data_IF_414663412591
#
_entry.id   IF_414663412591
#
_cell.length_a   1.000
_cell.length_b   1.000
_cell.length_c   1.000
_cell.angle_alpha   90.00
_cell.angle_beta   90.00
_cell.angle_gamma   90.00
#
_symmetry.space_group_name_H-M   'P 1'
#
loop_
_entity.id
_entity.type
_entity.pdbx_description
1 polymer ?
#
# COMPACT_ATOMS: atom_id res chain seq x y z
N UNK A 1 -1.44 26.99 -0.29
CA UNK A 1 -1.96 26.40 -0.89
C UNK A 1 -3.24 26.99 -1.69
N UNK A 2 -3.53 26.57 -2.97
CA UNK A 2 -4.40 27.27 -3.89
C UNK A 2 -5.73 26.86 -3.53
N UNK A 3 -6.90 27.36 -3.57
CA UNK A 3 -8.36 27.00 -3.86
C UNK A 3 -8.19 25.86 -4.82
N UNK A 4 -7.90 25.73 -5.57
CA UNK A 4 -8.00 24.89 -7.05
C UNK A 4 -6.80 23.18 -6.44
N UNK A 5 -5.80 23.64 -5.54
CA UNK A 5 -4.72 22.56 -4.84
C UNK A 5 -5.67 21.72 -3.35
N UNK A 6 -6.53 22.42 -3.11
CA UNK A 6 -7.41 22.16 -1.73
C UNK A 6 -8.46 21.46 -2.67
N UNK A 7 -8.85 21.52 -4.01
CA UNK A 7 -10.60 21.27 -3.77
C UNK A 7 -10.02 20.06 -4.96
N UNK A 8 -8.31 19.52 -5.64
CA UNK A 8 -7.90 18.55 -6.45
C UNK A 8 -7.92 17.19 -4.70
N UNK A 9 -6.89 18.29 -3.88
CA UNK A 9 -7.46 17.04 -2.54
C UNK A 9 -7.86 16.53 -2.16
N UNK A 10 -9.34 17.21 -2.15
CA UNK A 10 -10.57 17.10 -1.72
C UNK A 10 -11.22 15.91 -2.44
N UNK A 11 -10.65 15.55 -3.54
CA UNK A 11 -11.11 14.80 -4.99
C UNK A 11 -10.96 13.12 -4.78
N UNK A 12 -9.78 13.22 -3.86
CA UNK A 12 -9.05 12.14 -4.69
C UNK A 12 -9.35 11.10 -3.42
N UNK A 13 -9.29 9.74 -4.29
CA UNK A 13 -10.05 8.67 -3.63
C UNK A 13 -9.19 8.20 -2.66
N UNK A 14 -9.90 7.47 -1.16
CA UNK A 14 -9.23 6.57 -0.76
C UNK A 14 -8.09 5.34 -1.07
N UNK A 15 -9.33 4.86 -2.13
CA UNK A 15 -8.28 3.64 -2.60
C UNK A 15 -8.54 3.73 -4.19
N UNK A 16 -7.94 3.02 -4.87
CA UNK A 16 -7.56 2.76 -6.26
C UNK A 16 -7.33 1.26 -6.22
N UNK A 17 -8.41 1.11 -7.84
CA UNK A 17 -8.75 -0.31 -7.67
C UNK A 17 -7.98 -0.56 -9.23
N UNK A 18 -7.56 -1.67 -9.77
CA UNK A 18 -7.04 -2.24 -10.93
C UNK A 18 -7.78 -3.36 -11.19
N UNK A 19 -9.34 -3.91 -11.75
CA UNK A 19 -9.66 -4.87 -11.42
C UNK A 19 -9.54 -6.22 -11.95
N UNK A 20 -9.03 -5.72 -13.41
CA UNK A 20 -8.22 -6.90 -14.67
C UNK A 20 -7.03 -7.56 -14.04
N UNK A 21 -6.28 -6.82 -12.71
CA UNK A 21 -4.87 -7.28 -12.60
C UNK A 21 -5.24 -7.50 -11.14
N UNK A 22 -6.18 -7.59 -10.92
CA UNK A 22 -6.77 -7.80 -9.24
C UNK A 22 -5.63 -7.09 -8.17
N UNK A 23 -5.13 -5.77 -8.31
CA UNK A 23 -4.27 -4.56 -7.67
C UNK A 23 -5.17 -3.48 -7.01
N UNK A 24 -5.03 -3.24 -6.05
CA UNK A 24 -5.50 -2.09 -4.93
C UNK A 24 -4.29 -1.43 -4.44
N UNK A 25 -4.64 -0.25 -4.46
CA UNK A 25 -4.21 0.97 -4.02
C UNK A 25 -4.44 1.36 -2.78
N UNK A 26 -4.08 1.76 -1.33
CA UNK A 26 -4.51 2.52 -0.45
C UNK A 26 -2.74 3.29 0.24
N UNK A 27 -3.62 4.05 0.75
CA UNK A 27 -2.39 4.97 1.16
C UNK A 27 -1.39 4.06 2.35
N UNK A 28 -2.25 3.62 3.29
CA UNK A 28 -1.79 2.73 4.90
C UNK A 28 -2.25 1.41 4.17
N UNK A 29 -3.21 0.82 4.60
CA UNK A 29 -3.72 -0.38 4.63
C UNK A 29 -5.23 -0.78 4.58
N UNK A 30 -5.56 -2.33 4.54
CA UNK A 30 -6.72 -2.70 4.40
C UNK A 30 -7.06 -3.61 5.91
N UNK A 31 -7.94 -3.51 7.09
CA UNK A 31 -8.49 -4.54 7.24
C UNK A 31 -8.91 -5.81 6.73
N UNK A 32 -8.08 -7.17 6.92
CA UNK A 32 -8.48 -8.23 6.58
C UNK A 32 -9.97 -8.70 6.98
N UNK A 33 -10.61 -9.13 6.02
CA UNK A 33 -11.80 -10.18 6.54
C UNK A 33 -13.03 -8.86 6.37
N UNK A 34 -12.86 -7.50 6.35
CA UNK A 34 -13.67 -6.79 5.96
C UNK A 34 -13.75 -6.35 4.22
N UNK A 35 -15.04 -5.90 3.65
CA UNK A 35 -14.62 -5.89 2.01
C UNK A 35 -14.53 -4.27 2.05
N UNK A 36 -14.22 -3.77 1.36
CA UNK A 36 -13.59 -2.49 0.82
C UNK A 36 -14.92 -1.22 1.49
N UNK A 37 -16.08 -1.56 0.90
CA UNK A 37 -17.06 -0.85 1.50
C UNK A 37 -17.69 -0.42 3.12
N UNK A 38 -16.83 -1.44 3.55
CA UNK A 38 -17.08 -1.81 5.43
C UNK A 38 -16.11 -1.21 6.18
N UNK A 39 -14.79 -0.84 5.63
CA UNK A 39 -13.10 -0.48 5.60
C UNK A 39 -13.49 1.02 6.35
N UNK A 40 -13.27 0.67 8.07
CA UNK A 40 -13.17 2.42 8.53
C UNK A 40 -12.53 3.21 7.66
N UNK A 41 -12.85 4.43 7.09
CA UNK A 41 -11.86 5.56 6.39
C UNK A 41 -10.75 5.31 6.95
N UNK A 42 -10.43 5.53 8.41
CA UNK A 42 -9.37 6.46 9.37
C UNK A 42 -7.95 5.21 9.12
N UNK A 43 -8.63 3.81 8.86
CA UNK A 43 -7.50 3.12 9.32
C UNK A 43 -7.34 3.15 7.27
N UNK A 44 -7.62 3.27 6.67
CA UNK A 44 -7.48 3.37 5.29
C UNK A 44 -5.79 4.30 4.43
N UNK A 45 -6.14 5.31 6.27
CA UNK A 45 -4.55 6.14 6.04
C UNK A 45 -3.88 6.17 6.83
N UNK A 46 -4.18 5.42 8.29
CA UNK A 46 -3.58 5.99 9.39
C UNK A 46 -2.82 4.23 9.62
N UNK A 47 -3.79 3.19 9.88
CA UNK A 47 -2.64 1.97 10.07
C UNK A 47 -1.98 1.26 10.04
N UNK A 48 -1.20 0.40 10.50
CA UNK A 48 -0.01 -0.32 10.40
C UNK A 48 -0.01 -1.01 11.12
N UNK A 49 -0.79 -1.44 12.55
CA UNK A 49 -0.50 -2.93 12.73
C UNK A 49 -1.90 -3.39 12.98
N UNK A 50 -2.26 -4.44 13.35
CA UNK A 50 -3.13 -4.86 13.66
C UNK A 50 -3.12 -5.66 14.90
N UNK A 51 -4.33 -6.07 16.16
CA UNK A 51 -4.15 -6.83 16.90
C UNK A 51 -5.56 -7.57 16.48
N UNK A 52 -5.42 -8.48 17.03
CA UNK A 52 -6.17 -10.04 16.91
C UNK A 52 -7.38 -10.15 18.33
N UNK A 53 -8.43 -9.85 17.57
CA UNK A 53 -10.13 -9.96 18.30
C UNK A 53 -11.11 -10.65 18.40
N UNK A 54 -11.05 -11.78 19.10
CA UNK A 54 -11.71 -12.94 18.61
C UNK A 54 -11.32 -13.69 16.99
N UNK A 55 -12.08 -13.64 15.93
CA UNK A 55 -11.96 -14.14 15.01
C UNK A 55 -11.52 -12.48 13.79
N UNK A 56 -11.85 -11.57 14.38
CA UNK A 56 -11.33 -10.52 13.48
C UNK A 56 -10.03 -9.94 13.92
N UNK A 57 -9.99 -8.38 13.05
CA UNK A 57 -8.94 -7.82 13.43
C UNK A 57 -9.11 -6.43 13.92
N UNK A 58 -8.34 -5.59 14.93
CA UNK A 58 -8.62 -4.12 15.27
C UNK A 58 -7.27 -3.61 14.33
N UNK A 59 -7.67 -2.48 13.60
CA UNK A 59 -6.31 -1.99 13.17
C UNK A 59 -5.76 -0.51 14.48
N UNK A 60 -4.56 -0.47 14.21
CA UNK A 60 -3.54 0.54 14.88
C UNK A 60 -2.65 0.96 13.76
N UNK A 61 -2.17 2.65 14.64
CA UNK A 61 -1.69 3.26 13.63
C UNK A 61 -0.32 2.92 14.47
N UNK A 62 -0.13 2.83 16.07
CA UNK A 62 0.47 2.23 16.97
C UNK A 62 0.81 0.80 17.42
N UNK A 63 1.92 0.18 17.26
CA UNK A 63 2.39 -1.18 17.55
C UNK A 63 2.16 -1.07 18.66
N UNK A 64 1.74 -2.49 19.15
CA UNK A 64 1.88 -3.24 20.74
C UNK A 64 2.37 -4.45 20.64
N UNK A 65 3.12 -4.87 22.05
CA UNK A 65 3.41 -6.06 22.11
C UNK A 65 2.59 -7.30 21.17
N UNK A 66 1.52 -7.24 21.72
CA UNK A 66 0.56 -8.05 21.02
C UNK A 66 0.20 -7.56 19.51
N UNK A 67 0.82 -6.88 18.84
CA UNK A 67 0.36 -6.79 17.47
C UNK A 67 0.97 -7.36 16.38
N UNK A 68 0.93 -6.94 14.87
CA UNK A 68 1.50 -7.26 14.31
C UNK A 68 1.62 -6.54 13.13
N UNK A 69 2.38 -6.37 11.96
CA UNK A 69 2.69 -5.81 10.91
C UNK A 69 1.26 -6.08 9.70
N UNK A 70 0.01 -5.48 9.43
CA UNK A 70 -1.20 -5.42 8.45
C UNK A 70 -0.90 -6.21 7.62
N UNK A 71 0.09 -5.93 6.71
CA UNK A 71 0.50 -6.31 5.13
C UNK A 71 0.78 -7.76 5.36
N UNK A 72 1.45 -8.22 6.63
CA UNK A 72 1.74 -9.40 6.74
C UNK A 72 0.82 -11.14 7.28
N UNK A 73 -0.56 -10.41 7.88
CA UNK A 73 -1.62 -10.54 7.74
C UNK A 73 -3.00 -10.82 6.46
N UNK A 74 -2.45 -10.22 5.59
CA UNK A 74 -3.59 -10.06 4.26
C UNK A 74 -3.24 -11.35 3.29
N UNK A 75 -4.29 -12.08 3.08
CA UNK A 75 -4.51 -13.22 2.64
C UNK A 75 -5.50 -12.70 1.03
N UNK A 76 -5.93 -12.23 0.93
CA UNK A 76 -7.26 -11.48 0.21
C UNK A 76 -6.66 -11.60 -1.27
N UNK A 77 -7.75 -11.09 -2.00
CA UNK A 77 -7.22 -11.52 -3.04
C UNK A 77 -7.14 -10.87 -4.28
N UNK A 78 -6.90 -9.21 -4.13
CA UNK A 78 -5.80 -8.39 -4.39
C UNK A 78 -4.07 -8.37 -4.52
N UNK A 79 -3.47 -7.92 -5.19
CA UNK A 79 -2.18 -7.10 -4.31
C UNK A 79 -2.21 -5.86 -4.02
N UNK A 80 -1.76 -5.90 -2.98
CA UNK A 80 -1.91 -4.29 -2.51
C UNK A 80 -0.73 -4.02 -2.52
N UNK A 81 -0.47 -2.56 -3.22
CA UNK A 81 0.17 -1.55 -2.66
C UNK A 81 -0.17 -0.27 -2.38
N UNK A 82 1.10 -0.06 -1.44
CA UNK A 82 0.70 0.39 -0.09
C UNK A 82 1.69 1.61 -0.04
N UNK A 83 1.89 2.63 1.03
CA UNK A 83 2.71 3.29 1.21
C UNK A 83 2.73 4.02 3.36
N UNK A 84 2.91 5.18 3.88
CA UNK A 84 2.46 5.12 4.88
C UNK A 84 3.76 4.93 6.18
N UNK A 85 4.20 3.61 5.93
CA UNK A 85 4.93 2.86 7.05
C UNK A 85 5.93 3.21 6.77
N UNK A 86 6.82 4.18 6.48
CA UNK A 86 7.99 4.82 6.59
C UNK A 86 8.96 4.09 6.97
N UNK A 87 8.51 3.82 8.70
CA UNK A 87 9.19 3.39 9.26
C UNK A 87 10.17 1.42 9.21
N UNK A 88 8.89 1.06 8.32
CA UNK A 88 9.07 0.14 8.07
C UNK A 88 9.91 -0.22 6.94
N UNK A 89 9.93 1.03 6.30
CA UNK A 89 10.59 0.88 4.98
C UNK A 89 10.00 0.06 3.85
N UNK A 90 10.80 -0.17 2.96
CA UNK A 90 10.25 -1.24 2.13
C UNK A 90 9.63 -2.37 2.42
N UNK A 91 8.67 -2.98 1.90
CA UNK A 91 7.88 -4.32 2.31
C UNK A 91 7.32 -5.03 1.26
N UNK A 92 7.80 -6.15 1.79
CA UNK A 92 7.67 -7.22 0.59
C UNK A 92 6.68 -8.65 1.20
N UNK A 93 5.48 -8.84 0.98
CA UNK A 93 4.71 -9.83 1.48
C UNK A 93 3.85 -10.01 0.18
N UNK A 94 3.63 -11.35 0.49
CA UNK A 94 3.26 -12.56 -0.46
C UNK A 94 2.17 -11.43 -1.62
N UNK A 95 0.89 -11.03 -1.12
CA UNK A 95 -0.06 -9.91 -1.79
C UNK A 95 0.30 -8.76 -1.16
N UNK A 96 1.04 -8.27 -1.12
CA UNK A 96 1.08 -6.47 -0.32
C UNK A 96 2.17 -6.10 -0.74
N UNK A 97 2.62 -5.15 -0.94
CA UNK A 97 4.04 -4.28 -1.08
C UNK A 97 3.77 -3.34 -0.54
N UNK A 98 4.81 -2.44 0.34
CA UNK A 98 4.87 -1.33 1.09
C UNK A 98 5.88 -0.27 0.30
N UNK A 99 5.40 0.53 -0.88
CA UNK A 99 6.41 1.41 -1.54
C UNK A 99 7.14 2.59 -0.67
N UNK A 100 6.93 2.74 0.67
CA UNK A 100 7.04 3.50 1.35
C UNK A 100 8.81 3.51 1.50
N UNK A 101 9.72 3.98 1.12
CA UNK A 101 11.17 3.91 1.30
C UNK A 101 11.47 5.24 1.90
N UNK A 102 10.77 5.90 2.89
CA UNK A 102 11.01 6.82 3.43
C UNK A 102 12.16 7.94 2.26
N UNK A 103 11.71 8.44 1.58
CA UNK A 103 12.36 9.38 0.54
C UNK A 103 12.32 10.80 1.36
N UNK A 104 11.11 11.53 2.11
CA UNK A 104 11.67 12.37 3.21
C UNK A 104 12.13 12.62 4.42
N UNK A 105 12.96 11.34 4.54
CA UNK A 105 14.13 10.80 5.56
C UNK A 105 14.86 10.75 5.19
N UNK A 106 15.46 11.22 3.80
CA UNK A 106 16.84 10.80 2.92
C UNK A 106 17.05 9.24 2.67
N UNK A 107 15.74 8.66 2.38
CA UNK A 107 15.77 7.41 2.07
C UNK A 107 15.90 7.13 0.41
N UNK A 108 14.81 6.27 0.19
CA UNK A 108 14.76 6.25 -1.33
C UNK A 108 13.18 7.24 -1.81
N UNK A 109 13.00 7.14 -3.53
CA UNK A 109 11.39 6.95 -3.56
C UNK A 109 10.94 6.23 -4.33
N UNK A 110 10.76 5.33 -4.14
CA UNK A 110 10.44 3.71 -4.66
C UNK A 110 8.92 4.02 -5.51
N UNK A 111 9.10 3.26 -6.78
CA UNK A 111 8.15 3.13 -7.71
C UNK A 111 7.82 1.63 -8.12
N UNK A 112 6.84 0.61 -8.02
CA UNK A 112 6.28 -0.33 -9.10
C UNK A 112 5.58 -0.05 -9.97
N UNK A 113 6.81 -0.50 -11.27
CA UNK A 113 6.09 -0.15 -13.07
C UNK A 113 5.32 -1.92 -12.87
N UNK A 114 4.05 -2.04 -13.41
CA UNK A 114 3.43 -2.69 -13.77
C UNK A 114 3.26 -3.38 -15.55
N UNK A 115 3.88 -4.24 -15.76
CA UNK A 115 4.37 -4.53 -17.48
C UNK A 115 2.66 -3.85 -18.06
N UNK A 116 3.22 -3.36 -19.65
CA UNK A 116 2.03 -3.61 -20.44
C UNK A 116 0.33 -4.75 -20.57
N UNK A 117 -0.45 -4.14 -19.91
CA UNK A 117 -1.67 -5.77 -20.50
C UNK A 117 -1.30 -6.44 -21.35
N UNK A 118 -1.21 -6.51 -22.40
CA UNK A 118 -0.68 -6.74 -23.57
C UNK A 118 0.76 -8.22 -23.49
N UNK A 119 1.16 -7.94 -22.52
CA UNK A 119 2.72 -8.28 -21.99
C UNK A 119 2.18 -9.50 -20.61
N UNK A 120 0.80 -9.69 -20.05
CA UNK A 120 0.88 -10.31 -19.09
C UNK A 120 0.19 -11.93 -19.69
N UNK A 121 0.84 -12.81 -19.17
CA UNK A 121 0.16 -13.78 -19.70
C UNK A 121 -0.33 -14.41 -18.26
N UNK A 122 -2.38 -14.48 -18.86
CA UNK A 122 -2.88 -14.49 -17.61
C UNK A 122 -2.87 -16.33 -17.09
N UNK A 123 -1.86 -16.65 -16.32
CA UNK A 123 -2.74 -17.68 -15.74
C UNK A 123 -3.88 -17.60 -14.18
N UNK A 124 -4.92 -17.93 -14.66
CA UNK A 124 -5.93 -17.25 -13.62
C UNK A 124 -5.48 -18.12 -12.34
N UNK A 125 -4.91 -19.25 -12.60
CA UNK A 125 -4.65 -20.12 -11.22
C UNK A 125 -3.47 -19.49 -10.41
N UNK A 126 -2.64 -18.66 -11.03
CA UNK A 126 -1.37 -17.96 -10.56
C UNK A 126 -2.17 -16.79 -9.44
N UNK A 127 -2.28 -16.43 -8.46
CA UNK A 127 -2.39 -15.97 -6.97
C UNK A 127 -2.13 -14.59 -7.34
N UNK A 128 -2.66 -13.23 -6.73
CA UNK A 128 -1.86 -11.71 -7.21
C UNK A 128 -0.99 -11.27 -6.26
N UNK A 129 0.27 -12.36 -6.81
CA UNK A 129 1.67 -11.88 -6.29
C UNK A 129 2.08 -10.75 -6.98
N UNK A 130 3.02 -10.23 -6.94
CA UNK A 130 4.07 -9.00 -7.10
C UNK A 130 4.51 -10.05 -8.38
N UNK A 131 5.01 -10.86 -8.46
CA UNK A 131 6.03 -11.40 -9.13
C UNK A 131 4.72 -12.34 -10.56
N UNK A 132 3.18 -12.83 -9.89
CA UNK A 132 3.00 -12.68 -10.85
C UNK A 132 1.69 -11.68 -11.86
N UNK A 133 2.36 -9.94 -11.67
CA UNK A 133 1.83 -9.29 -11.61
C UNK A 133 3.18 -9.15 -12.56
N UNK A 134 4.06 -9.33 -13.24
CA UNK A 134 5.73 -9.06 -13.68
C UNK A 134 6.17 -8.01 -13.01
N UNK A 135 6.10 -7.40 -11.54
CA UNK A 135 6.13 -6.01 -11.44
C UNK A 135 7.61 -5.86 -11.21
N UNK A 136 8.11 -4.67 -11.44
CA UNK A 136 9.20 -4.35 -11.53
C UNK A 136 9.21 -3.09 -10.45
N UNK A 137 10.65 -3.15 -9.51
CA UNK A 137 10.94 -2.00 -8.84
C UNK A 137 11.96 -1.22 -9.20
N UNK A 138 11.50 0.08 -9.11
CA UNK A 138 12.54 1.15 -9.40
C UNK A 138 12.60 2.24 -8.07
N UNK A 139 13.91 2.48 -8.07
CA UNK A 139 14.55 2.99 -6.48
C UNK A 139 15.48 4.12 -6.88
N UNK A 140 14.69 5.57 -6.53
CA UNK A 140 15.94 7.02 -6.95
C UNK A 140 16.05 7.37 -5.42
N UNK A 141 17.24 7.72 -5.44
CA UNK A 141 18.06 8.39 -4.28
C UNK A 141 16.74 9.55 -3.98
N UNK A 142 16.87 9.83 -3.06
CA UNK A 142 16.12 11.02 -2.26
C UNK A 142 17.48 12.31 -2.48
N UNK A 143 16.84 13.37 -3.10
CA UNK A 143 17.66 14.78 -3.17
C UNK A 143 17.84 15.06 -1.81
N UNK A 144 19.48 15.29 -1.47
CA UNK A 144 20.11 15.48 0.02
C UNK A 144 19.45 16.68 0.15
N UNK A 145 18.97 17.96 -0.30
CA UNK A 145 19.06 19.22 -0.23
C UNK A 145 17.45 19.24 -1.31
N UNK A 146 16.42 19.60 -0.54
CA UNK A 146 15.21 20.20 -0.41
C UNK A 146 15.27 22.02 -0.85
N UNK A 147 16.06 22.59 0.13
CA UNK A 147 15.86 24.02 0.01
C UNK A 147 17.43 23.79 -1.21
N UNK A 148 17.99 24.40 -2.14
CA UNK A 148 18.63 24.86 -2.68
C UNK A 148 17.55 26.90 -2.95
N UNK A 149 18.21 27.58 -2.49
CA UNK A 149 17.37 28.88 -2.65
C UNK A 149 16.16 29.14 -3.33
#
# INVERSE_FOLDING_TARGET
>A
MTPSQADYLDSLPFTLTIPHRRVLVVHAGVVPGNPLPEQNLVDLYQMRDLKKKGHSWVALELATADTTAWAKEWKGEYHIFFGHDAKRRLQFHRYATGLDSGCCYGGQLTACILPRTADVSRDSSAGATREALGAEMVSVQAKKDYREK
#
